data_IF_192707234603
#
_entry.id   IF_192707234603
#
_cell.length_a   1.000
_cell.length_b   1.000
_cell.length_c   1.000
_cell.angle_alpha   90.00
_cell.angle_beta   90.00
_cell.angle_gamma   90.00
#
_symmetry.space_group_name_H-M   'P 1'
#
loop_
_entity.id
_entity.type
_entity.pdbx_description
1 polymer ?
#
# COMPACT_ATOMS: atom_id res chain seq x y z
N UNK A 1 -20.55 33.81 15.32
CA UNK A 1 -19.73 32.57 15.85
C UNK A 1 -20.91 32.02 15.37
N UNK A 2 -20.07 30.77 14.27
CA UNK A 2 -20.59 29.50 13.45
C UNK A 2 -20.48 28.36 14.22
N UNK A 3 -21.53 27.86 14.80
CA UNK A 3 -21.80 26.17 15.50
C UNK A 3 -21.64 25.58 14.46
N UNK A 4 -20.33 24.59 13.77
CA UNK A 4 -20.43 23.53 12.69
C UNK A 4 -20.53 22.69 13.25
N UNK A 5 -21.91 21.72 13.92
CA UNK A 5 -21.80 20.20 14.02
C UNK A 5 -22.03 19.44 13.02
N UNK A 6 -21.17 18.55 12.37
CA UNK A 6 -20.83 17.47 11.28
C UNK A 6 -20.07 18.23 9.82
N UNK A 7 -18.75 18.26 10.32
CA UNK A 7 -18.15 18.36 9.10
C UNK A 7 -17.58 16.65 9.14
N UNK A 8 -17.30 15.98 8.06
CA UNK A 8 -16.92 14.71 8.30
C UNK A 8 -15.45 15.04 8.07
N UNK A 9 -14.61 14.87 8.87
CA UNK A 9 -12.87 15.12 8.35
C UNK A 9 -12.29 16.35 7.74
N UNK A 10 -11.78 17.27 8.45
CA UNK A 10 -10.88 17.85 7.78
C UNK A 10 -9.20 17.59 7.86
N UNK A 11 -8.72 17.46 7.04
CA UNK A 11 -7.05 17.74 6.41
C UNK A 11 -6.33 18.11 6.26
N UNK A 12 -5.16 18.25 6.77
CA UNK A 12 -4.23 19.81 6.69
C UNK A 12 -2.72 18.66 5.94
N UNK A 13 -2.16 19.13 4.82
CA UNK A 13 -1.39 18.61 4.39
C UNK A 13 -0.16 19.80 4.14
N UNK A 14 1.06 19.99 5.25
CA UNK A 14 2.01 20.51 4.85
C UNK A 14 3.19 20.01 3.94
N UNK A 15 3.51 20.75 2.73
CA UNK A 15 5.06 19.97 1.99
C UNK A 15 5.79 21.36 2.11
N UNK A 16 7.27 21.14 2.43
CA UNK A 16 8.38 22.07 2.02
C UNK A 16 8.53 22.34 0.82
N UNK A 17 8.52 23.66 0.25
CA UNK A 17 9.04 24.00 -1.04
C UNK A 17 10.93 23.94 -0.47
N UNK A 18 11.26 23.29 -1.77
CA UNK A 18 12.91 23.79 -1.74
C UNK A 18 12.76 24.42 -3.17
N UNK A 19 13.42 25.71 -2.90
CA UNK A 19 13.30 26.75 -4.03
C UNK A 19 15.01 26.66 -4.44
N UNK A 20 15.20 26.45 -5.20
CA UNK A 20 16.59 26.71 -5.86
C UNK A 20 17.05 27.94 -5.91
N UNK A 21 17.10 29.04 -5.04
CA UNK A 21 17.78 30.52 -5.43
C UNK A 21 16.85 31.53 -4.11
N UNK A 22 16.09 30.67 -3.12
CA UNK A 22 15.20 31.25 -2.41
C UNK A 22 16.10 31.77 -0.99
N UNK A 23 16.39 32.33 -0.05
CA UNK A 23 17.03 32.32 1.23
C UNK A 23 16.10 31.61 2.25
N UNK A 24 14.74 32.07 1.95
CA UNK A 24 13.70 31.62 2.97
C UNK A 24 12.92 30.70 2.75
N UNK A 25 13.16 29.36 3.87
CA UNK A 25 12.42 28.13 3.98
C UNK A 25 10.68 28.23 3.64
N UNK A 26 10.38 27.78 2.84
CA UNK A 26 8.96 27.64 1.91
C UNK A 26 8.00 26.96 2.19
N UNK A 27 6.84 26.96 2.71
CA UNK A 27 5.84 25.48 2.73
C UNK A 27 4.50 25.78 2.13
N UNK A 28 3.93 24.95 0.78
CA UNK A 28 2.55 24.55 0.77
C UNK A 28 1.96 24.22 1.98
N UNK A 29 0.42 24.48 1.92
CA UNK A 29 -0.42 24.31 2.88
C UNK A 29 -1.72 23.71 2.56
N UNK A 30 -1.82 22.70 2.14
CA UNK A 30 -3.31 22.45 1.05
C UNK A 30 -3.99 21.96 2.54
N UNK A 31 -5.51 22.82 2.25
CA UNK A 31 -6.58 22.43 3.17
C UNK A 31 -7.94 21.08 2.59
N UNK A 32 -8.09 20.39 2.73
CA UNK A 32 -9.22 19.00 2.31
C UNK A 32 -10.02 18.59 2.89
N UNK A 33 -11.90 18.55 2.88
CA UNK A 33 -12.30 18.86 2.90
C UNK A 33 -13.67 18.08 2.59
N UNK A 34 -13.85 16.80 3.61
CA UNK A 34 -14.93 15.86 3.10
C UNK A 34 -16.33 16.33 3.82
N UNK A 35 -17.36 16.40 2.71
CA UNK A 35 -18.98 16.40 3.00
C UNK A 35 -19.67 15.11 2.76
N UNK A 36 -20.01 14.89 3.01
CA UNK A 36 -21.18 13.98 3.00
C UNK A 36 -22.29 13.93 2.14
N UNK A 37 -22.13 13.39 0.93
CA UNK A 37 -23.67 13.97 0.15
C UNK A 37 -24.67 14.03 0.39
N UNK A 38 -25.05 12.69 1.50
CA UNK A 38 -26.58 13.21 2.15
C UNK A 38 -26.67 14.34 3.37
N UNK A 39 -25.41 15.15 3.38
CA UNK A 39 -25.58 16.46 4.34
C UNK A 39 -25.40 17.32 3.08
N UNK A 40 -24.86 17.28 2.12
CA UNK A 40 -24.60 18.13 1.02
C UNK A 40 -25.89 18.62 0.54
N UNK A 41 -26.70 17.89 -0.09
CA UNK A 41 -27.93 17.86 -0.43
C UNK A 41 -29.12 18.77 0.61
N UNK A 42 -28.94 18.25 1.89
CA UNK A 42 -29.71 18.73 2.53
C UNK A 42 -29.76 20.07 3.36
N UNK A 43 -28.52 20.49 3.15
CA UNK A 43 -27.85 22.02 3.24
C UNK A 43 -27.80 22.66 2.38
N UNK A 44 -27.58 22.35 0.73
CA UNK A 44 -27.49 23.14 -0.30
C UNK A 44 -29.06 23.48 -0.88
N UNK A 45 -30.14 22.33 -0.48
CA UNK A 45 -31.17 22.70 -0.40
C UNK A 45 -31.86 24.01 0.72
N UNK A 46 -31.30 24.09 1.51
CA UNK A 46 -31.73 25.00 2.84
C UNK A 46 -31.28 26.27 2.56
N UNK A 47 -29.69 26.60 1.69
CA UNK A 47 -29.03 28.01 1.64
C UNK A 47 -29.09 27.95 -0.01
N UNK A 48 -29.88 28.85 -0.40
CA UNK A 48 -29.65 29.63 -1.81
C UNK A 48 -28.66 30.20 -2.62
N UNK A 49 -27.73 30.40 -3.43
CA UNK A 49 -27.43 30.93 -4.36
C UNK A 49 -25.77 31.53 -4.24
N UNK A 50 -25.56 31.71 -2.79
CA UNK A 50 -24.71 32.04 -2.09
C UNK A 50 -23.51 30.97 -1.56
N UNK A 51 -23.59 30.12 -1.37
CA UNK A 51 -23.17 28.90 -0.89
C UNK A 51 -21.85 28.64 -1.23
N UNK A 52 -21.99 28.21 -2.63
CA UNK A 52 -21.32 27.57 -3.41
C UNK A 52 -20.01 28.77 -3.56
N UNK A 53 -19.72 29.88 -2.86
CA UNK A 53 -19.09 31.29 -2.46
C UNK A 53 -18.63 31.41 -1.27
N UNK A 54 -19.18 31.10 -1.06
CA UNK A 54 -18.99 30.83 0.77
C UNK A 54 -18.08 29.69 1.41
N UNK A 55 -18.39 28.56 0.65
CA UNK A 55 -17.35 27.27 1.59
C UNK A 55 -16.08 27.54 1.13
N UNK A 56 -15.37 27.88 -0.53
CA UNK A 56 -13.78 28.26 -0.51
C UNK A 56 -13.10 29.30 -0.03
N UNK A 57 -14.25 30.56 0.31
CA UNK A 57 -14.10 31.64 1.03
C UNK A 57 -13.44 31.27 2.77
N UNK A 58 -14.42 30.62 2.77
CA UNK A 58 -14.27 30.17 4.43
C UNK A 58 -12.70 28.93 4.31
N UNK A 59 -12.90 28.40 3.63
CA UNK A 59 -11.29 27.48 3.68
C UNK A 59 -10.15 28.09 3.11
N UNK A 60 -10.31 29.41 2.61
CA UNK A 60 -9.23 30.41 2.07
C UNK A 60 -9.16 31.23 3.00
N UNK A 61 -10.26 31.47 3.88
CA UNK A 61 -9.87 31.75 5.10
C UNK A 61 -9.06 31.28 6.35
N UNK A 62 -9.44 30.17 6.61
CA UNK A 62 -8.29 29.31 7.37
C UNK A 62 -7.12 29.55 7.19
N UNK A 63 -6.92 28.91 5.32
CA UNK A 63 -5.19 28.95 5.44
C UNK A 63 -5.14 30.37 5.23
N UNK A 64 -5.43 31.32 4.96
CA UNK A 64 -4.74 32.86 5.02
C UNK A 64 -4.55 33.16 6.49
N UNK A 65 -5.44 32.62 7.53
CA UNK A 65 -5.10 32.67 8.66
C UNK A 65 -4.11 31.90 9.13
N UNK A 66 -3.94 30.46 8.89
CA UNK A 66 -2.62 30.00 9.42
C UNK A 66 -1.37 30.73 8.77
N UNK A 67 -1.39 31.50 7.49
CA UNK A 67 -0.15 32.26 6.86
C UNK A 67 0.03 33.46 7.90
N UNK A 68 -1.00 34.03 8.29
CA UNK A 68 -0.96 35.34 8.76
C UNK A 68 -0.26 35.13 10.76
N UNK A 69 -1.09 33.72 10.99
CA UNK A 69 -0.67 33.49 12.23
C UNK A 69 1.26 33.32 12.68
N UNK A 70 1.87 32.39 11.38
CA UNK A 70 3.04 32.36 11.22
C UNK A 70 3.94 33.88 11.40
N UNK A 71 3.42 34.77 9.77
CA UNK A 71 3.97 35.83 9.91
C UNK A 71 3.95 37.00 11.35
N UNK A 72 2.89 36.25 11.58
CA UNK A 72 2.77 37.25 13.33
C UNK A 72 3.48 36.45 14.32
N UNK A 73 4.18 35.27 14.60
CA UNK A 73 4.86 34.72 15.24
C UNK A 73 6.65 33.86 14.92
N UNK A 74 7.15 34.98 14.81
CA UNK A 74 8.54 35.11 13.59
C UNK A 74 9.53 34.12 14.45
N UNK A 75 9.24 33.94 16.03
CA UNK A 75 9.94 32.94 16.81
C UNK A 75 9.76 31.93 16.17
N UNK A 76 8.93 30.94 15.62
CA UNK A 76 8.38 29.62 15.55
C UNK A 76 9.15 29.37 14.17
N UNK A 77 9.79 30.23 13.40
CA UNK A 77 10.73 30.43 12.66
C UNK A 77 11.74 30.34 13.09
N UNK A 78 12.77 29.93 13.95
CA UNK A 78 14.00 30.81 14.99
C UNK A 78 14.49 29.15 15.14
N UNK A 79 13.91 28.46 15.86
CA UNK A 79 14.49 26.94 16.16
C UNK A 79 14.39 25.66 15.34
N UNK A 80 15.35 26.16 14.54
CA UNK A 80 16.05 24.89 14.20
C UNK A 80 17.55 24.95 14.12
N UNK A 81 18.36 24.59 15.31
CA UNK A 81 19.51 24.45 15.38
C UNK A 81 20.15 23.50 13.83
N UNK A 82 20.91 24.71 13.03
CA UNK A 82 21.46 23.33 12.03
C UNK A 82 22.75 22.87 12.39
N UNK A 83 23.22 21.72 13.18
CA UNK A 83 24.06 20.97 13.57
C UNK A 83 24.50 20.37 12.36
N UNK A 84 24.49 20.36 11.18
CA UNK A 84 25.37 18.98 10.24
C UNK A 84 26.69 19.61 10.33
N UNK A 85 27.00 18.19 11.07
CA UNK A 85 28.72 18.06 11.48
C UNK A 85 28.87 17.58 9.78
N UNK A 86 29.24 18.04 8.84
CA UNK A 86 30.48 17.62 7.84
C UNK A 86 31.54 16.59 8.22
N UNK A 87 31.31 15.14 8.17
CA UNK A 87 32.87 14.62 7.42
C UNK A 87 32.58 15.07 6.54
N UNK A 88 34.28 14.72 6.32
CA UNK A 88 35.38 15.00 5.25
C UNK A 88 35.81 13.99 4.13
N UNK A 89 35.30 14.02 2.89
CA UNK A 89 36.33 13.26 1.87
C UNK A 89 36.32 12.31 1.69
N UNK A 90 35.50 11.26 0.83
CA UNK A 90 37.11 11.01 -0.24
C UNK A 90 36.05 10.83 -1.48
N UNK A 91 37.32 11.50 -2.64
CA UNK A 91 36.59 11.37 -3.83
C UNK A 91 37.08 10.37 -4.29
N UNK A 92 37.01 9.34 -5.49
CA UNK A 92 36.80 8.38 -6.15
C UNK A 92 36.26 8.50 -8.18
N UNK A 93 36.84 9.53 -9.07
CA UNK A 93 36.30 9.42 -10.28
C UNK A 93 36.05 7.87 -10.93
N UNK A 94 35.35 7.13 -11.19
CA UNK A 94 34.63 6.30 -12.07
C UNK A 94 34.12 7.09 -13.72
N UNK A 95 35.09 6.26 -14.39
CA UNK A 95 34.61 6.44 -15.68
C UNK A 95 33.48 6.46 -16.29
N UNK A 96 33.37 7.16 -17.51
CA UNK A 96 32.20 6.95 -18.36
C UNK A 96 32.00 5.25 -19.26
N UNK A 97 31.30 4.64 -19.13
CA UNK A 97 31.35 3.28 -20.09
C UNK A 97 29.54 3.16 -20.19
N UNK A 98 29.08 3.28 -21.44
CA UNK A 98 27.95 2.98 -22.17
C UNK A 98 27.56 1.57 -21.72
N UNK A 99 26.27 1.39 -21.36
CA UNK A 99 25.44 -0.02 -21.42
C UNK A 99 23.81 0.86 -21.39
N UNK A 100 23.56 1.26 -22.91
CA UNK A 100 21.86 0.74 -22.75
C UNK A 100 21.25 -0.43 -22.35
N UNK A 101 20.38 -0.49 -21.24
CA UNK A 101 19.19 -1.15 -21.53
C UNK A 101 18.03 -0.57 -20.67
N UNK A 102 17.51 0.19 -21.51
CA UNK A 102 16.81 1.46 -20.83
C UNK A 102 14.76 0.28 -20.26
N UNK A 103 14.27 -0.44 -18.85
CA UNK A 103 12.73 -0.32 -18.41
C UNK A 103 12.50 1.11 -17.82
N UNK A 104 11.69 1.81 -17.84
CA UNK A 104 11.23 2.79 -16.68
C UNK A 104 11.43 2.56 -15.36
N UNK A 105 12.46 3.29 -15.05
CA UNK A 105 12.47 3.06 -13.10
C UNK A 105 11.71 3.50 -12.46
N UNK A 106 11.02 3.17 -11.52
CA UNK A 106 11.16 4.49 -10.51
C UNK A 106 9.28 4.58 -10.20
N UNK A 107 8.73 3.85 -11.15
CA UNK A 107 7.06 4.15 -11.17
C UNK A 107 6.37 3.99 -9.74
N UNK A 108 6.68 3.69 -8.25
CA UNK A 108 6.35 4.18 -7.12
C UNK A 108 6.77 5.98 -6.76
N UNK A 109 7.37 6.36 -7.21
CA UNK A 109 7.59 8.14 -7.02
C UNK A 109 6.24 8.26 -7.73
N UNK A 110 5.61 8.21 -8.79
CA UNK A 110 4.76 8.76 -10.09
C UNK A 110 3.14 8.82 -9.27
N UNK A 111 3.26 7.51 -8.16
CA UNK A 111 1.50 7.88 -7.52
C UNK A 111 1.46 8.86 -6.43
N UNK A 112 2.51 10.07 -5.96
CA UNK A 112 2.44 11.22 -5.43
C UNK A 112 2.28 12.20 -6.63
N UNK A 113 2.77 12.21 -7.61
CA UNK A 113 3.27 13.19 -8.30
C UNK A 113 2.42 13.55 -9.47
N UNK A 114 1.24 12.94 -10.20
CA UNK A 114 0.54 13.14 -10.66
C UNK A 114 -0.55 13.66 -10.33
N UNK A 115 -0.99 14.50 -10.45
CA UNK A 115 -2.09 15.92 -9.85
C UNK A 115 -2.67 15.91 -11.52
N UNK A 116 -3.46 14.99 -12.01
CA UNK A 116 -4.23 15.11 -13.44
C UNK A 116 -5.31 15.09 -12.82
N UNK A 117 -6.15 16.19 -13.51
CA UNK A 117 -7.08 16.98 -13.45
C UNK A 117 -8.30 15.82 -14.32
N UNK A 118 -9.45 15.38 -13.71
CA UNK A 118 -10.60 15.20 -14.67
C UNK A 118 -11.34 16.41 -15.35
N UNK A 119 -12.12 16.70 -16.15
CA UNK A 119 -12.91 17.08 -16.68
C UNK A 119 -14.30 15.97 -16.02
N UNK A 120 -15.35 16.74 -15.91
CA UNK A 120 -16.86 15.84 -15.78
C UNK A 120 -17.73 16.34 -17.28
N UNK A 121 -17.76 14.89 -17.43
CA UNK A 121 -18.75 14.65 -17.97
C UNK A 121 -20.04 13.52 -17.96
N UNK A 122 -21.06 14.31 -17.90
CA UNK A 122 -22.87 13.77 -17.66
C UNK A 122 -23.67 14.84 -17.58
N UNK A 123 -24.13 14.55 -19.01
CA UNK A 123 -25.69 15.73 -19.51
C UNK A 123 -25.71 14.79 -20.80
N UNK A 124 -27.16 14.47 -21.20
CA UNK A 124 -27.65 13.94 -22.87
C UNK A 124 -28.64 14.84 -23.55
N UNK A 125 -27.99 14.53 -24.86
CA UNK A 125 -29.24 15.75 -25.95
C UNK A 125 -29.88 16.97 -26.41
N UNK A 126 -29.29 17.06 -27.40
CA UNK A 126 -30.10 17.54 -28.63
C UNK A 126 -29.31 18.20 -29.64
N UNK A 127 -29.50 17.19 -31.20
CA UNK A 127 -29.40 17.69 -32.44
C UNK A 127 -28.65 18.47 -33.07
N UNK A 128 -27.45 18.16 -34.27
CA UNK A 128 -27.30 18.57 -35.37
C UNK A 128 -26.04 20.03 -35.69
N UNK A 129 -25.17 20.12 -36.19
CA UNK A 129 -24.96 20.35 -37.63
C UNK A 129 -23.05 20.07 -37.51
N UNK A 130 -22.46 19.21 -38.98
CA UNK A 130 -20.91 19.12 -38.55
C UNK A 130 -20.92 20.25 -39.91
N UNK A 131 -19.29 20.32 -40.48
CA UNK A 131 -17.81 20.28 -40.09
C UNK A 131 -17.01 20.65 -40.22
N UNK A 132 -15.68 20.75 -39.59
CA UNK A 132 -14.44 20.79 -40.61
C UNK A 132 -13.49 20.13 -39.62
N UNK A 133 -13.06 19.28 -40.40
CA UNK A 133 -11.38 18.55 -40.13
C UNK A 133 -10.46 19.40 -39.36
N UNK A 134 -9.73 18.61 -38.07
CA UNK A 134 -8.38 18.62 -37.45
C UNK A 134 -8.18 17.15 -36.83
N UNK A 135 -7.23 16.83 -37.72
CA UNK A 135 -6.50 15.20 -37.62
C UNK A 135 -5.82 15.43 -36.67
N UNK A 136 -5.66 14.71 -35.79
CA UNK A 136 -5.17 13.69 -34.55
C UNK A 136 -4.59 12.53 -34.27
N UNK A 137 -3.67 12.03 -34.81
CA UNK A 137 -4.09 10.31 -34.28
C UNK A 137 -3.93 9.98 -32.57
N UNK A 138 -4.96 10.03 -32.31
CA UNK A 138 -5.10 9.25 -30.78
C UNK A 138 -4.27 7.91 -30.77
N UNK A 139 -3.86 7.16 -30.22
CA UNK A 139 -3.25 5.71 -30.14
C UNK A 139 -4.22 5.19 -28.93
N UNK A 140 -4.29 3.93 -29.47
CA UNK A 140 -5.28 2.93 -29.04
C UNK A 140 -5.45 3.41 -27.38
N UNK A 141 -6.51 3.81 -26.79
CA UNK A 141 -7.17 3.25 -25.18
C UNK A 141 -7.76 1.87 -25.56
N UNK A 142 -7.12 0.89 -25.84
CA UNK A 142 -7.83 -0.22 -25.82
C UNK A 142 -8.50 -0.85 -24.46
N UNK A 143 -7.93 -0.65 -23.45
CA UNK A 143 -7.86 -1.52 -22.66
C UNK A 143 -9.38 -1.37 -21.61
N UNK A 144 -10.52 -0.83 -22.05
CA UNK A 144 -11.87 -0.06 -21.33
C UNK A 144 -12.56 -1.01 -21.88
N UNK A 145 -12.72 -1.96 -22.99
CA UNK A 145 -13.47 -2.53 -23.75
C UNK A 145 -13.67 -4.14 -23.70
N UNK A 146 -12.25 -4.72 -23.15
CA UNK A 146 -11.94 -5.77 -23.42
C UNK A 146 -12.75 -6.77 -21.19
N UNK A 147 -13.26 -5.77 -21.19
CA UNK A 147 -13.88 -6.11 -19.73
C UNK A 147 -14.75 -6.88 -19.74
N UNK A 148 -16.08 -6.91 -20.64
CA UNK A 148 -16.92 -7.04 -21.06
C UNK A 148 -17.64 -8.78 -22.01
N UNK A 149 -16.45 -9.25 -22.31
CA UNK A 149 -16.64 -10.77 -22.83
C UNK A 149 -15.88 -11.68 -22.47
N UNK A 150 -15.13 -11.96 -21.24
CA UNK A 150 -14.38 -13.17 -20.85
C UNK A 150 -15.19 -13.34 -19.91
N UNK A 151 -15.70 -15.15 -19.21
CA UNK A 151 -15.90 -16.14 -17.60
C UNK A 151 -14.54 -16.19 -17.65
N UNK A 152 -14.43 -15.96 -16.38
CA UNK A 152 -13.02 -16.12 -15.55
C UNK A 152 -12.87 -17.54 -15.60
N UNK A 153 -11.28 -17.57 -16.63
CA UNK A 153 -10.97 -19.02 -15.71
C UNK A 153 -10.05 -18.59 -14.96
N UNK A 154 -10.18 -19.50 -14.11
CA UNK A 154 -9.94 -18.84 -12.15
C UNK A 154 -8.33 -19.69 -13.10
N UNK A 155 -7.25 -19.19 -12.67
CA UNK A 155 -5.65 -19.85 -12.03
C UNK A 155 -5.70 -21.06 -11.71
N UNK A 156 -5.96 -22.36 -12.21
CA UNK A 156 -5.80 -23.64 -11.70
C UNK A 156 -4.15 -23.93 -11.25
N UNK A 157 -3.91 -23.88 -9.60
CA UNK A 157 -2.26 -24.29 -9.97
C UNK A 157 -1.91 -25.67 -10.15
N UNK A 158 -1.87 -25.77 -11.14
CA UNK A 158 -1.18 -26.50 -11.56
C UNK A 158 0.51 -26.60 -11.77
N UNK A 159 1.43 -25.57 -10.32
CA UNK A 159 2.44 -25.73 -10.73
C UNK A 159 2.31 -26.50 -8.87
N UNK A 160 3.65 -27.21 -9.56
CA UNK A 160 3.93 -28.33 -8.92
C UNK A 160 4.76 -27.72 -7.56
N UNK A 161 4.77 -26.73 -6.50
CA UNK A 161 5.36 -26.20 -5.57
C UNK A 161 5.12 -26.86 -4.25
N UNK A 162 4.35 -27.92 -4.23
CA UNK A 162 4.02 -28.77 -2.71
C UNK A 162 4.21 -30.11 -3.75
N UNK A 163 4.94 -31.13 -2.75
CA UNK A 163 5.63 -32.39 -2.94
C UNK A 163 3.76 -33.51 -3.04
N UNK A 164 3.24 -33.68 -4.34
CA UNK A 164 1.84 -33.96 -4.46
C UNK A 164 2.10 -35.18 -3.74
N UNK A 165 3.38 -36.20 -3.58
CA UNK A 165 3.14 -37.38 -2.76
C UNK A 165 2.78 -38.14 -1.79
N UNK A 166 3.00 -36.62 -0.79
CA UNK A 166 3.09 -36.76 0.74
C UNK A 166 1.39 -36.54 0.74
N UNK A 167 1.05 -37.22 2.18
CA UNK A 167 -0.02 -36.89 2.86
C UNK A 167 -0.10 -35.69 3.27
N UNK A 168 -1.57 -34.77 3.12
CA UNK A 168 -1.13 -33.62 3.42
C UNK A 168 -1.58 -33.54 5.11
N UNK A 169 -0.50 -32.70 5.70
CA UNK A 169 -0.89 -32.13 7.69
C UNK A 169 -1.91 -31.26 7.36
N UNK A 170 -3.07 -31.85 8.30
CA UNK A 170 -4.22 -31.68 8.98
C UNK A 170 -3.54 -30.43 10.10
N UNK A 171 -3.54 -29.03 9.44
CA UNK A 171 -3.12 -27.77 10.38
C UNK A 171 -4.78 -27.48 10.87
N UNK A 172 -4.88 -27.90 12.17
CA UNK A 172 -6.05 -27.22 12.96
C UNK A 172 -5.79 -25.84 13.47
N UNK A 173 -6.72 -24.99 12.66
CA UNK A 173 -6.64 -23.50 13.21
C UNK A 173 -6.73 -23.24 14.98
N UNK A 174 -7.48 -24.26 15.03
CA UNK A 174 -7.71 -23.93 16.59
C UNK A 174 -6.32 -24.02 17.84
N UNK A 175 -5.26 -24.90 17.28
CA UNK A 175 -4.03 -24.91 17.62
C UNK A 175 -3.08 -23.41 17.53
N UNK A 176 -3.46 -22.72 17.35
CA UNK A 176 -3.12 -21.18 16.47
C UNK A 176 -3.54 -19.76 17.78
N UNK A 177 -2.57 -19.69 18.85
CA UNK A 177 -3.57 -18.62 18.83
C UNK A 177 -2.27 -17.14 18.39
N UNK A 178 -3.51 -16.06 17.46
CA UNK A 178 -2.78 -15.18 17.52
C UNK A 178 -3.30 -13.63 18.49
N UNK A 179 -3.04 -12.77 18.78
CA UNK A 179 -3.36 -11.67 19.74
C UNK A 179 -4.12 -10.93 18.93
N UNK A 180 -4.42 -10.82 17.33
CA UNK A 180 -5.35 -10.20 16.67
C UNK A 180 -6.23 -11.36 16.57
N UNK A 181 -7.63 -11.07 16.66
CA UNK A 181 -8.91 -12.35 16.42
C UNK A 181 -9.29 -12.47 15.36
N UNK A 182 -9.52 -13.63 14.81
CA UNK A 182 -10.02 -14.10 13.57
C UNK A 182 -11.58 -14.07 13.64
N UNK A 183 -11.75 -12.90 12.41
CA UNK A 183 -13.03 -12.54 11.92
C UNK A 183 -14.07 -13.85 12.14
N UNK A 184 -15.06 -13.70 12.74
CA UNK A 184 -16.54 -14.49 12.82
C UNK A 184 -17.70 -13.95 11.82
N UNK A 185 -17.35 -12.99 11.52
CA UNK A 185 -18.58 -12.47 10.26
C UNK A 185 -17.35 -11.67 9.23
N UNK A 186 -18.18 -11.10 8.23
CA UNK A 186 -17.34 -10.05 7.33
C UNK A 186 -16.80 -8.93 7.95
N UNK A 187 -17.99 -8.46 8.63
CA UNK A 187 -18.10 -6.82 9.57
C UNK A 187 -17.52 -6.74 10.89
N UNK A 188 -16.72 -8.09 11.18
CA UNK A 188 -16.09 -8.16 12.68
C UNK A 188 -15.06 -7.20 12.87
N UNK A 189 -15.17 -5.75 13.20
CA UNK A 189 -14.05 -5.06 13.55
C UNK A 189 -12.57 -5.49 14.75
N UNK A 190 -11.52 -5.28 14.49
CA UNK A 190 -10.65 -5.61 14.88
C UNK A 190 -10.05 -6.67 14.64
N UNK A 191 -10.25 -7.33 13.44
CA UNK A 191 -9.96 -8.85 13.06
C UNK A 191 -9.14 -9.21 12.07
N UNK A 192 -9.12 -10.37 12.00
CA UNK A 192 -8.01 -10.92 10.69
C UNK A 192 -9.07 -12.14 9.81
N UNK A 193 -8.58 -11.84 8.83
CA UNK A 193 -9.78 -13.18 7.99
C UNK A 193 -8.33 -13.41 6.49
N UNK A 194 -8.97 -14.64 6.08
CA UNK A 194 -8.13 -14.98 4.75
C UNK A 194 -9.16 -15.10 3.37
N UNK A 195 -9.21 -13.76 2.60
CA UNK A 195 -9.46 -13.88 1.42
C UNK A 195 -9.12 -14.48 0.20
N UNK A 196 -9.72 -14.96 -0.76
CA UNK A 196 -9.78 -15.63 -2.24
C UNK A 196 -8.59 -14.58 -2.73
N UNK A 197 -8.16 -15.01 -3.72
CA UNK A 197 -6.89 -14.38 -5.02
C UNK A 197 -7.90 -13.62 -5.84
N UNK A 198 -9.59 -13.73 -5.84
CA UNK A 198 -9.80 -13.57 -7.03
C UNK A 198 -9.77 -11.25 -7.40
N UNK A 199 -9.45 -11.03 -6.06
CA UNK A 199 -9.30 -9.74 -6.48
C UNK A 199 -7.98 -9.09 -6.54
N UNK A 200 -7.11 -10.17 -7.23
CA UNK A 200 -5.62 -9.34 -6.86
C UNK A 200 -5.12 -10.21 -8.84
N UNK A 201 -4.49 -9.11 -9.25
CA UNK A 201 -4.31 -9.27 -11.08
C UNK A 201 -2.85 -9.16 -10.86
N UNK A 202 -2.27 -10.81 -11.18
CA UNK A 202 -1.40 -11.85 -11.57
C UNK A 202 -0.53 -12.33 -12.43
N UNK A 203 0.47 -11.96 -13.31
CA UNK A 203 1.12 -12.38 -14.10
C UNK A 203 0.70 -13.69 -15.13
N UNK A 204 0.35 -13.81 -16.26
CA UNK A 204 -0.46 -14.86 -16.94
C UNK A 204 0.64 -15.86 -17.20
N UNK A 205 -0.10 -16.82 -17.87
CA UNK A 205 0.71 -18.29 -18.58
C UNK A 205 1.94 -17.53 -19.85
N UNK A 206 1.38 -16.43 -20.17
CA UNK A 206 2.06 -15.63 -21.44
C UNK A 206 2.57 -14.33 -21.29
N UNK A 207 2.85 -14.25 -19.97
CA UNK A 207 2.79 -12.65 -19.48
C UNK A 207 4.23 -11.85 -20.11
N UNK A 208 4.84 -12.61 -20.40
CA UNK A 208 6.52 -12.07 -21.17
C UNK A 208 6.61 -11.88 -22.50
N UNK A 209 5.23 -12.33 -22.95
CA UNK A 209 5.59 -11.79 -24.80
C UNK A 209 3.81 -10.59 -24.76
N UNK A 210 2.67 -11.18 -23.61
CA UNK A 210 1.71 -10.54 -23.74
C UNK A 210 1.74 -9.31 -23.07
N UNK A 211 2.15 -9.39 -22.09
CA UNK A 211 1.82 -8.45 -20.74
C UNK A 211 0.63 -8.44 -20.02
N UNK A 212 -0.15 -9.47 -20.00
CA UNK A 212 -1.45 -10.14 -19.83
C UNK A 212 -1.77 -10.92 -18.84
N UNK A 213 -2.08 -9.70 -17.22
CA UNK A 213 -2.70 -10.19 -16.41
C UNK A 213 -3.73 -11.09 -16.46
N UNK A 214 -3.70 -12.34 -15.70
CA UNK A 214 -5.29 -13.00 -14.90
C UNK A 214 -5.47 -12.60 -13.37
N UNK A 215 -6.48 -13.18 -12.97
CA UNK A 215 -7.00 -13.42 -12.09
C UNK A 215 -6.70 -14.15 -11.23
N UNK A 216 -5.86 -13.56 -9.97
CA UNK A 216 -5.52 -14.58 -8.93
C UNK A 216 -6.53 -16.10 -8.25
N UNK A 217 -6.02 -17.47 -8.37
CA UNK A 217 -6.30 -18.51 -7.81
C UNK A 217 -6.29 -18.08 -6.27
N UNK A 218 -6.65 -19.73 -5.52
CA UNK A 218 -6.56 -19.32 -3.95
C UNK A 218 -5.12 -19.18 -3.26
N UNK A 219 -5.03 -19.06 -1.98
CA UNK A 219 -3.63 -18.89 -1.86
C UNK A 219 -3.12 -20.28 -1.46
N UNK A 220 -1.69 -20.41 -1.60
CA UNK A 220 -1.10 -21.73 -1.82
C UNK A 220 -0.61 -22.05 0.16
N UNK A 221 -0.40 -21.28 0.83
CA UNK A 221 -0.52 -20.96 1.95
C UNK A 221 -1.76 -20.87 2.43
N UNK A 222 -2.10 -21.41 4.10
CA UNK A 222 -3.41 -21.25 4.67
C UNK A 222 -2.38 -20.05 5.72
N UNK A 223 -2.95 -19.41 6.02
CA UNK A 223 -3.20 -18.31 7.29
C UNK A 223 -3.56 -18.57 8.46
N UNK A 224 -2.78 -18.76 9.44
CA UNK A 224 -3.25 -19.83 11.08
C UNK A 224 -3.21 -18.69 12.00
N UNK A 225 -2.72 -17.66 11.83
CA UNK A 225 -2.97 -16.68 12.92
C UNK A 225 -2.11 -15.39 12.64
N UNK A 226 -2.75 -14.40 13.34
CA UNK A 226 -1.71 -13.08 13.05
C UNK A 226 -2.14 -12.28 14.46
N UNK A 227 -0.31 -11.91 14.83
CA UNK A 227 -0.35 -10.94 15.69
C UNK A 227 -0.09 -9.45 15.52
N UNK A 228 -0.67 -8.81 16.37
CA UNK A 228 -0.47 -7.02 16.39
C UNK A 228 0.22 -6.61 17.69
N UNK A 229 1.24 -6.57 17.72
CA UNK A 229 2.41 -5.76 18.87
C UNK A 229 2.70 -4.35 18.76
N UNK A 230 2.72 -3.99 19.59
CA UNK A 230 3.46 -2.23 19.85
C UNK A 230 4.42 -2.16 20.51
N UNK A 231 5.64 -2.51 19.83
CA UNK A 231 6.98 -2.66 20.34
C UNK A 231 7.72 -1.18 20.07
N UNK A 232 8.56 -1.19 21.27
CA UNK A 232 8.77 0.44 21.51
C UNK A 232 10.67 0.23 20.58
N UNK A 233 10.98 -1.09 20.09
CA UNK A 233 12.59 -0.97 19.50
C UNK A 233 11.89 -1.95 18.08
N UNK A 234 13.19 -2.02 17.70
CA UNK A 234 13.18 -3.08 16.42
C UNK A 234 12.72 -4.65 16.91
N UNK A 235 11.92 -5.58 16.75
CA UNK A 235 11.96 -6.55 16.93
C UNK A 235 12.20 -7.96 15.53
N UNK A 236 13.20 -8.16 15.79
CA UNK A 236 13.80 -9.31 14.74
C UNK A 236 13.41 -10.81 15.35
N UNK A 237 13.54 -11.72 14.28
CA UNK A 237 13.59 -13.20 14.90
C UNK A 237 12.38 -13.65 15.77
N UNK A 238 10.98 -13.20 15.90
CA UNK A 238 10.07 -13.80 16.37
C UNK A 238 9.95 -15.00 16.70
N UNK A 239 10.18 -15.84 15.47
CA UNK A 239 9.97 -17.33 15.74
C UNK A 239 11.13 -17.93 16.62
N UNK A 240 12.12 -17.41 17.40
CA UNK A 240 13.04 -17.84 17.69
C UNK A 240 13.42 -16.82 19.37
N UNK A 241 12.39 -16.54 19.62
CA UNK A 241 12.28 -15.82 21.35
C UNK A 241 11.77 -17.33 21.89
N UNK A 242 12.81 -17.79 22.74
CA UNK A 242 12.88 -18.55 23.83
C UNK A 242 11.53 -18.63 25.08
N UNK A 243 11.18 -17.72 25.01
CA UNK A 243 9.95 -17.32 25.57
C UNK A 243 8.73 -16.62 24.51
N UNK A 244 7.62 -16.89 24.36
CA UNK A 244 6.68 -16.10 23.82
C UNK A 244 6.42 -14.55 24.47
N UNK A 245 6.80 -14.85 25.58
CA UNK A 245 6.34 -13.08 26.33
C UNK A 245 7.98 -12.08 26.76
N UNK A 246 8.22 -10.97 26.08
CA UNK A 246 8.06 -9.69 26.72
C UNK A 246 9.71 -8.99 27.40
N UNK A 247 9.60 -7.67 26.80
CA UNK A 247 10.26 -6.22 27.02
C UNK A 247 11.26 -5.99 26.32
N UNK A 248 11.91 -4.37 26.60
CA UNK A 248 11.27 -3.16 27.02
C UNK A 248 10.87 -1.91 26.55
N UNK A 249 11.42 -1.35 26.23
CA UNK A 249 11.76 0.49 26.28
C UNK A 249 11.41 1.53 25.05
N UNK A 250 10.14 1.95 25.39
CA UNK A 250 10.15 3.47 24.62
C UNK A 250 10.51 3.48 22.94
N UNK A 251 9.65 3.54 21.79
CA UNK A 251 8.10 3.81 21.79
C UNK A 251 7.91 3.36 20.47
N UNK A 252 6.63 3.59 19.66
CA UNK A 252 5.62 2.86 19.52
C UNK A 252 6.45 2.70 17.78
N UNK A 253 6.63 1.33 17.52
CA UNK A 253 6.58 0.54 16.03
C UNK A 253 5.40 -0.57 16.60
N UNK A 254 4.76 -0.50 15.26
CA UNK A 254 3.74 -1.20 15.29
C UNK A 254 4.13 -2.40 14.07
N UNK A 255 3.97 -3.96 14.77
CA UNK A 255 4.57 -5.14 14.24
C UNK A 255 3.16 -5.89 14.09
N UNK A 256 3.19 -6.21 13.08
CA UNK A 256 2.16 -7.08 12.16
C UNK A 256 2.75 -8.53 11.73
N UNK A 257 2.76 -9.58 12.72
CA UNK A 257 3.37 -10.70 11.88
C UNK A 257 2.26 -11.94 11.50
N UNK A 258 2.36 -11.94 10.32
CA UNK A 258 1.30 -13.45 9.33
C UNK A 258 1.89 -14.40 9.57
N UNK A 259 1.22 -15.66 10.19
CA UNK A 259 1.79 -16.87 10.27
C UNK A 259 1.01 -17.95 9.04
N UNK A 260 2.06 -18.38 8.11
CA UNK A 260 0.75 -18.96 7.26
C UNK A 260 1.96 -20.55 6.77
N UNK A 261 1.32 -21.13 7.14
CA UNK A 261 1.24 -22.54 6.90
C UNK A 261 1.06 -23.77 5.47
N UNK A 262 2.07 -24.19 4.85
CA UNK A 262 1.83 -24.92 4.29
C UNK A 262 0.92 -26.71 4.51
N UNK A 263 0.65 -26.99 4.08
CA UNK A 263 -0.07 -28.70 4.07
C UNK A 263 0.30 -29.35 3.74
N UNK A 264 1.74 -29.28 3.09
CA UNK A 264 2.45 -30.82 2.50
C UNK A 264 4.06 -29.73 2.67
N UNK A 265 5.38 -30.61 2.64
CA UNK A 265 6.16 -29.88 2.58
C UNK A 265 6.58 -28.88 1.02
N UNK A 266 7.14 -27.85 0.85
CA UNK A 266 7.68 -27.71 -0.11
C UNK A 266 8.74 -28.40 -1.31
N UNK A 267 8.24 -28.39 -2.63
CA UNK A 267 9.10 -28.60 -3.83
C UNK A 267 10.39 -27.95 -3.98
N UNK A 268 11.25 -28.58 -3.29
CA UNK A 268 13.32 -27.53 -3.37
C UNK A 268 13.17 -27.41 -5.35
N UNK A 269 12.53 -27.81 -6.06
CA UNK A 269 12.86 -27.26 -7.35
C UNK A 269 11.94 -26.22 -7.84
N UNK A 270 11.04 -26.18 -6.84
CA UNK A 270 10.00 -24.71 -7.58
C UNK A 270 10.58 -23.53 -7.31
N UNK A 271 9.43 -22.79 -7.88
CA UNK A 271 9.50 -21.20 -7.46
C UNK A 271 9.43 -20.57 -6.14
N UNK A 272 8.67 -21.32 -5.02
CA UNK A 272 9.11 -21.42 -3.70
C UNK A 272 10.50 -21.98 -3.26
N UNK A 273 10.42 -23.30 -3.31
CA UNK A 273 11.59 -23.99 -3.05
C UNK A 273 13.14 -23.16 -3.51
N UNK A 274 13.16 -22.44 -4.35
CA UNK A 274 13.87 -21.82 -4.44
C UNK A 274 14.20 -20.47 -3.80
N UNK A 275 12.90 -19.86 -3.74
CA UNK A 275 12.86 -18.83 -2.72
C UNK A 275 13.20 -19.30 -1.19
N UNK A 276 12.66 -20.30 -0.78
CA UNK A 276 13.31 -20.55 0.78
C UNK A 276 14.86 -21.09 0.79
N UNK A 277 15.01 -21.73 -0.15
CA UNK A 277 16.51 -22.19 0.10
C UNK A 277 17.71 -21.22 -0.87
N UNK A 278 16.84 -20.11 -1.19
CA UNK A 278 18.25 -19.42 -2.35
C UNK A 278 18.69 -17.97 -1.33
N UNK A 279 19.11 -16.99 -1.67
CA UNK A 279 20.05 -15.99 -1.61
C UNK A 279 19.18 -14.49 -1.11
N UNK A 280 19.81 -14.32 -0.51
CA UNK A 280 18.10 -12.53 0.03
C UNK A 280 18.72 -11.65 -0.93
N UNK A 281 19.77 -11.68 -2.33
CA UNK A 281 19.40 -10.80 -3.58
C UNK A 281 18.47 -11.41 -4.52
N UNK A 282 18.42 -12.66 -4.30
CA UNK A 282 17.11 -13.68 -5.01
C UNK A 282 15.57 -13.49 -4.70
N UNK A 283 15.80 -13.64 -3.16
CA UNK A 283 13.98 -13.21 -2.87
C UNK A 283 14.14 -11.67 -2.54
N UNK A 284 14.63 -10.43 -2.42
CA UNK A 284 14.88 -9.41 -2.36
C UNK A 284 14.01 -8.90 -4.14
N UNK A 285 14.92 -9.35 -4.94
CA UNK A 285 14.50 -9.29 -6.17
C UNK A 285 13.19 -9.50 -6.34
N UNK A 286 12.28 -10.39 -5.86
CA UNK A 286 11.20 -11.42 -6.22
C UNK A 286 10.27 -11.34 -5.17
N UNK A 287 10.29 -10.88 -3.95
CA UNK A 287 9.48 -10.46 -3.21
C UNK A 287 8.50 -9.69 -3.12
N UNK A 288 7.06 -9.44 -3.51
CA UNK A 288 6.13 -9.11 -4.14
C UNK A 288 4.86 -8.92 -2.91
N UNK A 289 4.53 -8.47 -3.20
CA UNK A 289 3.36 -7.27 -2.18
C UNK A 289 2.23 -6.91 -3.33
N UNK A 290 0.78 -6.99 -3.21
CA UNK A 290 -0.17 -6.10 -3.62
C UNK A 290 -1.43 -5.82 -2.54
N UNK A 291 -1.63 -4.58 -2.52
CA UNK A 291 -2.18 -4.23 -1.36
C UNK A 291 -3.69 -3.85 -2.13
N UNK A 292 -4.90 -3.62 -1.57
CA UNK A 292 -6.24 -3.70 -1.80
C UNK A 292 -7.09 -2.83 -0.70
N UNK A 293 -7.00 -1.65 -1.21
CA UNK A 293 -8.22 -0.78 0.10
C UNK A 293 -9.83 -1.25 -0.65
N UNK A 294 -10.38 -2.36 0.46
CA UNK A 294 -11.86 -2.86 -0.08
C UNK A 294 -12.93 -1.76 0.63
N UNK A 295 -12.50 -1.20 1.51
CA UNK A 295 -13.56 -0.11 2.72
C UNK A 295 -12.14 0.83 2.94
N UNK A 296 -12.74 2.05 2.94
CA UNK A 296 -12.16 3.30 3.08
C UNK A 296 -11.89 4.69 2.93
N UNK A 297 -11.69 5.36 3.18
CA UNK A 297 -11.49 6.75 2.49
C UNK A 297 -10.79 6.89 1.51
N UNK A 298 -11.13 7.79 -0.08
CA UNK A 298 -10.44 7.52 -0.93
C UNK A 298 -9.51 8.03 -1.21
N UNK A 299 -8.58 8.92 -0.59
CA UNK A 299 -7.33 9.46 -0.26
C UNK A 299 -6.34 8.41 -0.08
N UNK A 300 -6.73 7.53 1.17
CA UNK A 300 -6.45 6.07 1.77
C UNK A 300 -6.09 4.95 0.11
N UNK A 301 -7.04 4.75 -0.20
CA UNK A 301 -7.19 4.00 -1.94
C UNK A 301 -5.96 4.66 -2.72
N UNK A 302 -6.07 5.71 -2.46
CA UNK A 302 -5.52 6.62 -3.81
C UNK A 302 -4.01 6.37 -3.53
N UNK A 303 -3.45 6.80 -2.01
CA UNK A 303 -2.14 6.50 -1.75
C UNK A 303 -1.16 5.53 -1.56
N UNK A 304 -2.31 3.55 -1.15
CA UNK A 304 -1.45 2.76 -1.01
C UNK A 304 -1.57 2.20 -2.34
N UNK A 305 -3.01 2.60 -3.47
CA UNK A 305 -3.09 1.95 -4.99
C UNK A 305 -3.75 0.25 -4.46
N UNK A 306 -3.16 -0.23 -6.03
CA UNK A 306 -3.53 -1.75 -5.89
C UNK A 306 -2.83 -2.10 -7.11
N UNK A 307 -1.43 -1.72 -7.26
CA UNK A 307 -0.21 -1.95 -8.11
C UNK A 307 0.45 -3.00 -7.21
N UNK A 308 1.27 -3.86 -7.58
CA UNK A 308 2.04 -4.86 -7.38
C UNK A 308 3.40 -3.85 -6.58
N UNK A 309 4.19 -4.50 -5.60
CA UNK A 309 5.06 -3.70 -5.29
C UNK A 309 6.02 -4.83 -4.83
N UNK A 310 7.36 -4.43 -5.51
CA UNK A 310 8.38 -5.51 -5.27
C UNK A 310 9.09 -5.30 -3.72
N UNK A 311 8.48 -5.77 -2.62
CA UNK A 311 9.09 -5.43 -1.25
C UNK A 311 10.45 -5.40 -0.94
N UNK A 312 10.99 -6.60 -1.88
CA UNK A 312 12.66 -6.53 -1.01
C UNK A 312 13.56 -5.16 -2.15
N UNK A 313 12.49 -4.67 -2.86
CA UNK A 313 13.37 -3.75 -3.49
C UNK A 313 12.74 -2.38 -2.91
N UNK A 314 12.12 -1.94 -2.23
CA UNK A 314 11.32 -1.06 -2.10
C UNK A 314 11.68 -0.85 -0.21
N UNK A 315 12.13 -1.49 0.40
CA UNK A 315 12.04 -1.42 1.92
C UNK A 315 12.96 -2.54 2.25
N UNK A 316 13.68 -2.25 3.70
CA UNK A 316 14.90 -3.33 3.69
C UNK A 316 14.01 -4.76 4.22
N UNK A 317 13.98 -5.81 3.81
CA UNK A 317 13.99 -6.84 4.26
C UNK A 317 15.02 -7.94 4.59
N UNK A 318 14.83 -9.01 5.98
CA UNK A 318 15.61 -9.75 6.61
C UNK A 318 15.17 -10.88 6.74
N UNK A 319 15.71 -11.59 6.58
CA UNK A 319 15.56 -13.47 6.19
C UNK A 319 15.84 -14.22 7.32
N UNK A 320 15.00 -14.79 7.83
CA UNK A 320 15.59 -15.84 8.44
C UNK A 320 15.03 -17.03 8.35
N UNK A 321 16.15 -18.13 7.87
CA UNK A 321 15.72 -19.81 7.79
C UNK A 321 16.09 -20.46 8.48
N UNK A 322 14.91 -21.30 9.41
CA UNK A 322 15.47 -22.89 9.97
C UNK A 322 15.08 -23.71 9.20
N UNK A 323 15.29 -24.79 9.57
CA UNK A 323 14.75 -26.14 8.86
C UNK A 323 13.25 -25.92 8.88
N UNK A 324 12.38 -25.76 9.75
CA UNK A 324 10.83 -25.87 9.19
C UNK A 324 10.15 -24.49 9.09
N UNK A 325 10.61 -23.48 9.38
CA UNK A 325 9.70 -22.24 8.86
C UNK A 325 11.43 -21.14 7.68
N UNK A 326 10.59 -19.79 7.23
CA UNK A 326 11.34 -19.14 6.25
C UNK A 326 10.14 -17.63 7.15
N UNK A 327 11.38 -16.72 7.88
CA UNK A 327 10.63 -15.58 8.61
C UNK A 327 11.49 -14.49 7.54
N UNK A 328 10.31 -13.60 7.94
CA UNK A 328 11.21 -12.37 6.61
C UNK A 328 10.73 -11.35 7.46
N UNK A 329 11.59 -10.30 7.66
CA UNK A 329 11.09 -8.90 8.60
C UNK A 329 11.06 -7.82 7.56
N UNK A 330 9.82 -7.20 7.51
CA UNK A 330 9.65 -5.97 6.53
C UNK A 330 9.91 -4.74 6.96
N UNK A 331 10.97 -4.12 7.46
CA UNK A 331 11.18 -2.87 7.61
C UNK A 331 10.65 -1.72 6.93
N UNK A 332 9.18 -1.40 7.01
CA UNK A 332 8.80 -0.20 6.31
C UNK A 332 9.24 1.23 6.51
N UNK A 333 10.12 1.70 7.87
CA UNK A 333 10.85 2.05 8.53
C UNK A 333 12.25 2.79 7.84
N UNK A 334 12.66 1.85 7.02
CA UNK A 334 13.54 2.20 6.09
C UNK A 334 13.86 2.76 4.81
N UNK A 335 11.92 3.31 4.48
CA UNK A 335 11.52 3.91 3.28
C UNK A 335 10.53 5.57 3.97
N UNK A 336 10.96 6.37 3.15
CA UNK A 336 10.42 7.54 3.51
C UNK A 336 8.78 7.28 2.98
N UNK A 337 8.79 6.76 1.49
CA UNK A 337 7.47 7.00 1.27
C UNK A 337 7.06 5.94 2.01
N UNK A 338 7.23 4.73 2.04
CA UNK A 338 6.59 3.68 2.75
C UNK A 338 6.07 4.42 4.13
N UNK A 339 7.08 4.80 5.27
CA UNK A 339 6.76 5.59 6.06
C UNK A 339 5.24 6.61 6.14
N UNK A 340 5.49 7.22 4.86
CA UNK A 340 4.32 8.33 4.86
C UNK A 340 3.37 7.80 4.38
N UNK A 341 2.72 6.69 3.57
CA UNK A 341 1.62 5.33 3.33
C UNK A 341 1.11 4.92 4.76
N UNK A 342 2.53 4.35 5.56
CA UNK A 342 1.98 3.53 6.43
C UNK A 342 1.14 4.89 7.69
N UNK A 343 1.66 5.82 7.55
CA UNK A 343 1.15 6.94 8.52
C UNK A 343 0.06 7.62 8.29
N UNK A 344 -0.01 7.63 6.94
CA UNK A 344 -1.84 7.64 6.14
C UNK A 344 -2.75 6.78 7.10
N UNK A 345 -2.20 5.53 6.64
CA UNK A 345 -2.89 4.35 6.98
C UNK A 345 -3.41 4.59 8.40
N UNK A 346 -2.43 4.25 9.44
CA UNK A 346 -2.45 4.31 10.51
C UNK A 346 -3.20 5.27 11.23
N UNK A 347 -3.60 6.40 10.28
CA UNK A 347 -4.62 7.72 11.00
C UNK A 347 -5.97 7.16 10.60
N UNK A 348 -6.15 6.47 9.63
CA UNK A 348 -7.83 5.82 9.10
C UNK A 348 -8.24 3.83 9.45
N UNK A 349 -6.84 3.47 9.81
CA UNK A 349 -6.96 1.74 10.10
C UNK A 349 -8.02 1.56 11.22
N UNK A 350 -8.29 2.33 11.89
CA UNK A 350 -10.23 1.67 12.86
C UNK A 350 -11.33 1.49 11.44
N UNK A 351 -11.07 2.35 10.72
CA UNK A 351 -12.54 3.19 9.30
C UNK A 351 -12.26 1.86 8.02
N UNK A 352 -10.67 1.42 7.76
CA UNK A 352 -10.88 0.61 6.44
C UNK A 352 -10.79 -0.75 6.91
N UNK A 353 -10.65 -1.05 5.50
CA UNK A 353 -10.47 -2.81 5.29
C UNK A 353 -9.66 -2.90 4.54
N UNK A 354 -8.35 -3.71 4.63
CA UNK A 354 -7.29 -3.97 3.82
C UNK A 354 -6.99 -5.31 3.29
N UNK A 355 -7.30 -5.68 2.33
CA UNK A 355 -6.80 -6.89 1.74
C UNK A 355 -5.44 -6.90 0.92
N UNK A 356 -4.40 -8.29 1.46
CA UNK A 356 -2.97 -8.01 1.05
C UNK A 356 -2.99 -9.77 0.62
N UNK A 357 -2.37 -9.59 -0.39
CA UNK A 357 -1.68 -10.61 -1.39
C UNK A 357 -0.17 -10.53 -1.19
N UNK A 358 0.45 -11.54 -0.81
CA UNK A 358 1.94 -12.12 -1.05
C UNK A 358 2.38 -13.18 -2.27
N UNK A 359 3.14 -12.82 -2.83
CA UNK A 359 3.87 -13.39 -4.14
C UNK A 359 5.57 -13.61 -4.06
N UNK A 360 5.79 -14.22 -4.91
CA UNK A 360 7.11 -14.39 -5.37
C UNK A 360 6.85 -14.15 -6.90
N UNK A 361 7.70 -13.12 -7.67
CA UNK A 361 7.45 -12.40 -8.87
C UNK A 361 8.43 -13.87 -9.75
N UNK A 362 7.29 -13.95 -10.37
CA UNK A 362 7.82 -14.72 -12.00
C UNK A 362 9.09 -13.80 -12.73
N UNK A 363 9.92 -14.47 -13.42
CA UNK A 363 10.32 -14.01 -15.05
C UNK A 363 10.74 -14.60 -15.43
N UNK A 364 10.87 -16.22 -14.87
CA UNK A 364 10.97 -17.40 -16.84
C UNK A 364 9.79 -17.73 -16.58
N UNK A 365 9.69 -18.23 -17.99
CA UNK A 365 8.63 -18.66 -18.66
C UNK A 365 8.03 -19.78 -17.45
N UNK A 366 8.91 -20.77 -17.44
CA UNK A 366 8.60 -21.95 -16.97
C UNK A 366 7.77 -21.51 -15.01
N UNK A 367 8.28 -20.58 -14.83
CA UNK A 367 7.52 -19.91 -13.55
C UNK A 367 6.20 -19.17 -13.49
N UNK A 368 5.32 -19.09 -14.45
CA UNK A 368 4.21 -18.48 -15.35
C UNK A 368 3.03 -20.15 -15.52
N UNK A 369 2.14 -19.67 -15.17
CA UNK A 369 1.39 -18.69 -14.45
C UNK A 369 1.86 -18.07 -12.81
N UNK A 370 1.81 -16.55 -12.50
CA UNK A 370 2.00 -16.46 -10.61
C UNK A 370 1.05 -17.15 -10.19
N UNK A 371 1.41 -17.57 -8.64
CA UNK A 371 0.21 -17.66 -8.01
C UNK A 371 0.37 -17.04 -6.58
N UNK A 372 -0.85 -16.83 -5.90
CA UNK A 372 -0.76 -16.03 -4.48
C UNK A 372 -0.18 -16.82 -3.53
N UNK A 373 0.42 -16.50 -2.81
CA UNK A 373 1.38 -17.14 -1.83
C UNK A 373 0.59 -17.25 -0.55
N UNK A 374 0.25 -16.47 -0.39
CA UNK A 374 -0.95 -16.18 0.64
C UNK A 374 -1.26 -15.09 1.00
N UNK A 375 -2.72 -14.79 1.80
CA UNK A 375 -3.53 -13.37 1.78
C UNK A 375 -3.69 -13.29 3.11
N UNK A 376 -4.02 -12.05 3.16
CA UNK A 376 -4.94 -11.47 4.58
C UNK A 376 -5.72 -10.59 4.35
N UNK A 377 -6.86 -10.50 5.16
CA UNK A 377 -7.67 -9.01 5.58
C UNK A 377 -7.52 -8.80 6.72
N UNK A 378 -7.07 -7.20 6.69
CA UNK A 378 -7.05 -6.87 7.95
C UNK A 378 -8.60 -6.20 8.17
N UNK A 379 -9.54 -5.84 9.27
CA UNK A 379 -10.72 -4.98 9.24
C UNK A 379 -10.24 -4.45 10.21
N UNK A 380 -10.72 -3.65 9.98
CA UNK A 380 -10.64 -1.64 10.97
C UNK A 380 -10.05 -1.90 12.52
N UNK A 381 -8.65 -2.71 12.40
CA UNK A 381 -7.12 -2.77 12.72
C UNK A 381 -7.47 -1.90 14.32
N UNK A 382 -7.50 -1.99 15.31
CA UNK A 382 -7.68 -1.26 16.31
C UNK A 382 -6.15 -0.96 17.12
N UNK A 383 -4.93 0.16 16.77
CA UNK A 383 -4.14 0.53 17.26
C UNK A 383 -3.52 0.27 18.79
N UNK A 384 -4.62 0.48 19.41
CA UNK A 384 -4.98 0.00 20.99
C UNK A 384 -5.00 -1.05 21.49
N UNK A 385 -5.67 -1.72 20.40
CA UNK A 385 -5.68 -3.09 20.73
C UNK A 385 -4.43 -4.29 20.96
N UNK A 386 -3.47 -3.31 20.12
CA UNK A 386 -1.63 -4.10 20.18
C UNK A 386 -1.10 -4.26 21.32
N UNK A 387 -0.97 -5.77 21.41
CA UNK A 387 -0.53 -6.20 22.57
C UNK A 387 1.16 -5.41 23.02
N UNK A 388 1.02 -4.65 23.99
CA UNK A 388 2.73 -4.38 24.30
C UNK A 388 3.55 -5.22 24.66
N UNK A 389 4.63 -5.13 24.42
CA UNK A 389 5.86 -6.20 24.40
C UNK A 389 7.04 -5.68 24.77
#
# INVERSE_FOLDING_TARGET
MLIVPCLSASTWEIRTLNSSGSSTPKSIVTLMLEISPSFWDRWKRRHSSNFDKSIPFALLSQVAGLREYFAANPALSSYLPSTVVKSKASETLIIQSDVEDSEPNDEFYDALARGESFEDEDSDEDDVTTPKAGKLKLKNVSWAIASLAFKPTKASVECSELVTKSSPVTVDPSHFHGTLQRAKSENDPNSWSMPGGEKFMIRGKTYLTDYTKVVGGDPLLKLIAVDWFKVNERFDSVALHPKNIVQVPAKPNYNLVMYYAAERPVNKDSLLGRFIGGTDAFRDARFKLIPSIVEGYWMVKRAVGTKACLLGKAVTCSYLRQDNFLEIDVDIGSSSVARSIIGLVLGYVTSIVVDLAILIEAKEEKELPEYILGTVRLNRVNPDSAVSI
#
